data_IF_748029225375
#
_entry.id   IF_748029225375
#
_cell.length_a   1.000
_cell.length_b   1.000
_cell.length_c   1.000
_cell.angle_alpha   90.00
_cell.angle_beta   90.00
_cell.angle_gamma   90.00
#
_symmetry.space_group_name_H-M   'P 1'
#
loop_
_entity.id
_entity.type
_entity.pdbx_description
1 polymer ?
#
# COMPACT_ATOMS: atom_id res chain seq x y z
N UNK A 1 -4.56 2.67 22.75
CA UNK A 1 -5.62 3.40 22.03
C UNK A 1 -5.86 2.35 20.80
N UNK A 2 -5.84 1.31 20.64
CA UNK A 2 -5.91 0.40 19.46
C UNK A 2 -6.61 0.30 18.34
N UNK A 3 -8.22 0.67 18.90
CA UNK A 3 -8.68 0.97 18.23
C UNK A 3 -9.19 2.08 17.10
N UNK A 4 -8.51 3.39 17.70
CA UNK A 4 -8.34 4.88 16.91
C UNK A 4 -7.50 4.84 15.82
N UNK A 5 -6.03 3.55 16.05
CA UNK A 5 -4.96 3.43 14.80
C UNK A 5 -5.73 2.05 14.21
N UNK A 6 -6.12 1.38 14.10
CA UNK A 6 -7.05 0.85 13.38
C UNK A 6 -7.93 1.47 12.40
N UNK A 7 -9.07 2.52 12.98
CA UNK A 7 -9.83 3.27 12.10
C UNK A 7 -9.02 4.37 11.08
N UNK A 8 -7.71 5.15 11.58
CA UNK A 8 -6.90 5.64 11.08
C UNK A 8 -6.34 4.74 9.25
N UNK A 9 -5.96 3.53 10.23
CA UNK A 9 -5.80 2.73 8.40
C UNK A 9 -6.71 2.22 7.56
N UNK A 10 -7.81 2.10 8.46
CA UNK A 10 -9.00 1.85 7.76
C UNK A 10 -9.62 2.57 6.56
N UNK A 11 -9.01 4.41 7.34
CA UNK A 11 -9.49 5.51 6.53
C UNK A 11 -8.64 5.38 5.68
N UNK A 12 -7.27 5.28 5.17
CA UNK A 12 -6.79 5.58 4.48
C UNK A 12 -6.47 4.39 3.10
N UNK A 13 -7.08 3.28 4.02
CA UNK A 13 -7.30 2.10 2.54
C UNK A 13 -8.40 2.79 1.91
N UNK A 14 -9.92 2.95 2.53
CA UNK A 14 -10.89 3.75 1.54
C UNK A 14 -10.81 4.74 1.22
N UNK A 15 -10.03 6.09 1.49
CA UNK A 15 -10.02 6.93 0.98
C UNK A 15 -8.73 7.09 -0.23
N UNK A 16 -7.95 5.72 -0.42
CA UNK A 16 -7.17 5.29 -1.79
C UNK A 16 -8.05 4.69 -2.53
N UNK A 17 -8.97 3.51 -2.47
CA UNK A 17 -9.91 3.15 -3.17
C UNK A 17 -11.43 3.57 -3.68
N UNK A 18 -11.64 4.78 -2.98
CA UNK A 18 -12.44 5.95 -3.42
C UNK A 18 -12.40 6.20 -4.71
N UNK A 19 -10.98 7.13 -4.39
CA UNK A 19 -9.99 7.68 -5.49
C UNK A 19 -10.01 6.90 -7.05
N UNK A 20 -9.32 5.82 -6.40
CA UNK A 20 -9.14 4.30 -8.27
C UNK A 20 -10.63 4.02 -8.72
N UNK A 21 -11.76 3.87 -7.38
CA UNK A 21 -13.13 3.15 -7.99
C UNK A 21 -13.56 4.51 -9.00
N UNK A 22 -13.46 5.91 -8.33
CA UNK A 22 -14.28 7.11 -9.17
C UNK A 22 -13.77 7.62 -10.46
N UNK A 23 -12.51 6.92 -10.63
CA UNK A 23 -11.78 7.24 -11.92
C UNK A 23 -11.75 6.13 -12.69
N UNK A 24 -11.91 4.89 -12.17
CA UNK A 24 -12.22 3.78 -12.70
C UNK A 24 -13.56 3.70 -13.96
N UNK A 25 -13.22 3.60 -15.59
CA UNK A 25 -11.91 2.99 -16.50
C UNK A 25 -10.79 3.84 -16.78
N UNK A 26 -10.68 5.18 -16.47
CA UNK A 26 -9.77 5.86 -16.50
C UNK A 26 -9.26 5.68 -15.66
N UNK A 27 -7.19 6.07 -16.01
CA UNK A 27 -6.79 6.37 -15.02
C UNK A 27 -5.77 7.96 -14.95
N UNK A 28 -5.87 8.72 -15.57
CA UNK A 28 -5.32 9.89 -16.01
C UNK A 28 -6.53 10.37 -17.21
N UNK A 29 -7.46 11.38 -16.91
CA UNK A 29 -8.00 12.06 -18.20
C UNK A 29 -7.55 13.17 -18.56
N UNK A 30 -7.84 13.38 -19.35
CA UNK A 30 -6.80 14.05 -20.51
C UNK A 30 -7.92 15.24 -20.03
N UNK A 31 -7.72 16.68 -20.03
CA UNK A 31 -8.44 17.93 -20.43
C UNK A 31 -8.25 18.58 -21.34
N UNK A 32 -7.50 18.23 -22.08
CA UNK A 32 -7.43 18.71 -23.72
C UNK A 32 -9.03 17.89 -24.84
N UNK A 33 -8.84 16.74 -25.20
CA UNK A 33 -9.30 16.16 -25.75
C UNK A 33 -9.77 14.40 -24.41
N UNK A 34 -10.80 13.85 -24.48
CA UNK A 34 -11.27 12.44 -23.92
C UNK A 34 -10.44 11.50 -25.04
N UNK A 35 -10.41 11.70 -25.83
CA UNK A 35 -9.28 10.55 -26.87
C UNK A 35 -8.43 10.58 -26.30
N UNK A 36 -7.76 11.07 -25.76
CA UNK A 36 -6.10 11.13 -25.28
C UNK A 36 -6.17 10.45 -23.51
N UNK A 37 -7.13 10.15 -23.02
CA UNK A 37 -7.33 9.62 -21.95
C UNK A 37 -6.42 8.62 -21.47
N UNK A 38 -5.94 8.21 -20.59
CA UNK A 38 -5.21 6.77 -20.68
C UNK A 38 -5.97 5.87 -19.46
N UNK A 39 -6.48 4.85 -20.37
CA UNK A 39 -7.67 3.51 -19.64
C UNK A 39 -6.46 2.38 -19.30
N UNK A 40 -7.15 1.63 -18.28
CA UNK A 40 -6.80 0.12 -18.30
C UNK A 40 -6.34 -0.06 -19.65
N UNK A 41 -7.47 -0.10 -20.74
CA UNK A 41 -7.42 -0.21 -22.30
C UNK A 41 -6.08 -0.04 -22.96
N UNK A 42 -5.67 0.55 -23.12
CA UNK A 42 -4.46 1.42 -23.82
C UNK A 42 -3.16 1.68 -23.53
N UNK A 43 -3.29 1.62 -21.49
CA UNK A 43 -2.32 1.97 -20.93
C UNK A 43 -1.48 0.63 -20.23
N UNK A 44 -2.14 -0.63 -20.57
CA UNK A 44 -1.86 -1.77 -19.41
C UNK A 44 -0.19 -2.46 -20.56
N UNK A 45 0.36 -2.68 -19.90
CA UNK A 45 1.37 -3.47 -20.21
C UNK A 45 1.04 -4.89 -21.09
N UNK A 46 2.12 -5.31 -22.03
CA UNK A 46 1.64 -6.79 -22.67
C UNK A 46 1.13 -7.86 -21.82
N UNK A 47 0.48 -8.38 -22.01
CA UNK A 47 -0.83 -9.42 -20.82
C UNK A 47 1.11 -10.62 -20.61
N UNK A 48 1.62 -10.49 -21.40
CA UNK A 48 3.15 -11.61 -21.11
C UNK A 48 3.67 -11.23 -19.96
N UNK A 49 3.83 -9.68 -20.04
CA UNK A 49 4.68 -8.84 -18.65
C UNK A 49 3.73 -8.79 -17.27
N UNK A 50 2.49 -8.50 -17.92
CA UNK A 50 1.36 -8.47 -16.45
C UNK A 50 1.33 -9.65 -15.97
N UNK A 51 1.02 -10.85 -17.08
CA UNK A 51 1.49 -12.15 -15.79
C UNK A 51 2.55 -12.31 -14.84
N UNK A 52 3.41 -11.96 -15.50
CA UNK A 52 5.11 -12.30 -15.07
C UNK A 52 5.05 -11.34 -13.81
N UNK A 53 4.69 -10.13 -13.95
CA UNK A 53 5.05 -9.36 -12.66
C UNK A 53 3.56 -9.85 -11.26
N UNK A 54 2.25 -10.21 -12.00
CA UNK A 54 1.50 -10.77 -10.89
C UNK A 54 2.51 -11.99 -10.19
N UNK A 55 2.82 -13.17 -11.04
CA UNK A 55 3.35 -14.54 -10.46
C UNK A 55 4.25 -13.46 -9.36
N UNK A 56 5.07 -12.66 -9.55
CA UNK A 56 6.32 -12.01 -8.92
C UNK A 56 5.35 -10.75 -7.79
N UNK A 57 4.07 -10.66 -7.58
CA UNK A 57 3.79 -9.71 -6.54
C UNK A 57 3.28 -11.32 -5.58
N UNK A 58 2.60 -12.25 -5.84
CA UNK A 58 2.14 -13.64 -5.20
C UNK A 58 3.04 -13.90 -4.68
N UNK A 59 4.45 -13.78 -4.93
CA UNK A 59 5.46 -14.49 -4.56
C UNK A 59 5.91 -13.72 -3.11
N UNK A 60 6.68 -12.70 -3.58
CA UNK A 60 7.21 -11.49 -2.63
C UNK A 60 6.46 -10.70 -1.96
N UNK A 61 5.11 -10.00 -2.15
CA UNK A 61 4.48 -9.54 -1.18
C UNK A 61 4.35 -9.82 0.25
N UNK A 62 3.78 -11.64 0.04
CA UNK A 62 3.21 -12.60 1.13
C UNK A 62 4.64 -12.35 2.02
N UNK A 63 5.75 -12.69 1.70
CA UNK A 63 7.18 -12.75 1.86
C UNK A 63 7.38 -11.45 2.66
N UNK A 64 7.53 -10.13 2.18
CA UNK A 64 7.31 -9.20 2.75
C UNK A 64 6.55 -8.83 4.30
N UNK A 65 5.44 -9.13 3.80
CA UNK A 65 4.61 -9.32 5.07
C UNK A 65 4.40 -9.94 6.24
N UNK A 66 4.87 -10.76 5.87
CA UNK A 66 5.68 -11.98 6.99
C UNK A 66 6.81 -11.33 7.93
N UNK A 67 7.90 -10.87 7.51
CA UNK A 67 8.73 -10.33 7.55
C UNK A 67 8.39 -9.07 8.70
N UNK A 68 7.58 -8.35 7.83
CA UNK A 68 7.48 -6.98 8.35
C UNK A 68 6.14 -7.37 9.94
N UNK A 69 5.42 -8.35 9.77
CA UNK A 69 4.70 -9.22 10.90
C UNK A 69 5.43 -9.46 11.95
N UNK A 70 6.59 -10.33 11.85
CA UNK A 70 7.64 -10.84 12.29
C UNK A 70 8.31 -9.29 13.25
N UNK A 71 8.70 -8.67 12.98
CA UNK A 71 9.74 -7.38 13.07
C UNK A 71 8.66 -6.47 14.04
N UNK A 72 7.82 -6.46 13.39
CA UNK A 72 6.60 -5.62 14.33
C UNK A 72 6.17 -6.33 15.66
N UNK A 73 6.38 -7.34 15.60
CA UNK A 73 6.28 -8.39 16.85
C UNK A 73 6.83 -8.37 17.99
N UNK A 74 8.69 -8.47 17.12
CA UNK A 74 9.94 -8.91 18.13
C UNK A 74 10.00 -7.37 18.73
N UNK A 75 10.13 -6.12 17.84
CA UNK A 75 9.93 -5.08 18.46
C UNK A 75 8.96 -4.55 19.40
N UNK A 76 7.53 -4.71 19.31
CA UNK A 76 6.26 -4.51 20.01
C UNK A 76 6.57 -4.18 21.59
N UNK A 77 7.76 -4.04 22.52
CA UNK A 77 8.18 -3.65 23.78
C UNK A 77 7.60 -2.36 24.06
N UNK A 78 7.39 -1.91 24.93
CA UNK A 78 7.49 -0.60 25.42
C UNK A 78 8.41 -0.34 26.34
N UNK A 79 9.40 1.11 25.69
CA UNK A 79 10.56 1.69 26.03
C UNK A 79 10.15 2.23 27.32
N UNK A 80 10.55 1.77 28.53
CA UNK A 80 10.87 2.52 29.81
C UNK A 80 11.52 3.59 30.03
N UNK A 81 11.39 4.75 30.60
CA UNK A 81 12.00 5.93 31.05
C UNK A 81 13.60 5.70 31.37
N UNK A 82 13.76 4.77 32.18
CA UNK A 82 14.73 4.02 32.94
C UNK A 82 15.56 3.11 31.84
N UNK A 83 15.10 2.37 30.74
CA UNK A 83 16.31 2.13 29.74
C UNK A 83 16.53 3.73 28.93
N UNK A 84 15.56 4.40 28.93
CA UNK A 84 16.35 6.12 28.36
C UNK A 84 17.62 6.60 28.85
N UNK A 85 17.21 6.23 30.24
CA UNK A 85 18.14 7.18 30.95
C UNK A 85 19.82 5.96 31.15
N UNK A 86 19.58 4.98 30.98
CA UNK A 86 21.01 4.01 31.28
C UNK A 86 21.10 4.04 29.73
N UNK A 87 20.98 4.75 28.64
CA UNK A 87 22.01 5.00 27.39
C UNK A 87 22.05 6.17 26.85
N UNK A 88 21.46 7.17 28.23
CA UNK A 88 22.72 8.33 28.74
C UNK A 88 21.78 9.64 27.85
N UNK A 89 20.53 9.69 27.44
CA UNK A 89 19.31 10.48 27.21
C UNK A 89 18.83 11.07 28.62
#
# INVERSE_FOLDING_TARGET
>A
NGSAFLFSFLFIIALTFSGVIGLYPNLIPSSIDPKYSLTIFNSSSSPYTLKVMTIVVIIFVPIVLFYQAWAYKTFMYKITEKELKEEGY
#
